data_IF_828943392295
#
_entry.id   IF_828943392295
#
_cell.length_a   1.000
_cell.length_b   1.000
_cell.length_c   1.000
_cell.angle_alpha   90.00
_cell.angle_beta   90.00
_cell.angle_gamma   90.00
#
_symmetry.space_group_name_H-M   'P 1'
#
loop_
_entity.id
_entity.type
_entity.pdbx_description
1 polymer ?
#
# COMPACT_ATOMS: atom_id res chain seq x y z
N UNK A 1 5.63 -15.14 17.52
CA UNK A 1 5.64 -16.27 17.81
C UNK A 1 4.17 -16.63 18.40
N UNK A 2 4.08 -18.00 18.22
CA UNK A 2 2.51 -18.66 18.16
C UNK A 2 1.77 -17.70 18.92
N UNK A 3 1.88 -17.67 20.34
CA UNK A 3 1.50 -16.79 21.77
C UNK A 3 1.00 -15.77 21.58
N UNK A 4 1.52 -14.77 20.60
CA UNK A 4 1.36 -13.34 20.15
C UNK A 4 -0.19 -13.32 19.45
N UNK A 5 -0.14 -14.43 18.32
CA UNK A 5 -1.44 -14.36 17.42
C UNK A 5 -2.47 -14.99 18.25
N UNK A 6 -1.97 -15.15 19.64
CA UNK A 6 -3.10 -16.35 19.77
C UNK A 6 -4.17 -15.17 21.07
N UNK A 7 -3.46 -14.15 20.95
CA UNK A 7 -4.18 -12.54 21.57
C UNK A 7 -4.80 -11.79 20.53
N UNK A 8 -6.03 -11.64 20.36
CA UNK A 8 -6.56 -11.05 19.21
C UNK A 8 -6.45 -9.19 19.48
N UNK A 9 -6.61 -9.00 20.93
CA UNK A 9 -5.98 -7.24 21.23
C UNK A 9 -4.37 -7.12 20.66
N UNK A 10 -3.69 -8.08 20.79
CA UNK A 10 -2.01 -7.95 20.46
C UNK A 10 -2.37 -7.60 18.81
N UNK A 11 -2.65 -8.45 17.82
CA UNK A 11 -3.04 -8.42 16.61
C UNK A 11 -3.89 -7.08 15.91
N UNK A 12 -4.85 -7.07 16.96
CA UNK A 12 -5.33 -5.45 16.32
C UNK A 12 -4.56 -4.60 16.44
N UNK A 13 -4.54 -4.12 18.00
CA UNK A 13 -3.01 -3.44 18.23
C UNK A 13 -1.48 -3.19 17.13
N UNK A 14 -1.27 -3.87 16.72
CA UNK A 14 -0.22 -4.34 15.74
C UNK A 14 -0.62 -4.17 14.19
N UNK A 15 -2.34 -4.34 13.64
CA UNK A 15 -2.91 -3.64 12.65
C UNK A 15 -3.04 -2.25 12.61
N UNK A 16 -3.57 -1.77 14.16
CA UNK A 16 -4.13 -0.31 14.31
C UNK A 16 -2.38 0.57 13.93
N UNK A 17 -1.23 0.06 14.72
CA UNK A 17 -0.24 0.17 14.22
C UNK A 17 0.68 0.95 13.04
N UNK A 18 -0.08 0.03 12.31
CA UNK A 18 0.13 -0.62 10.81
C UNK A 18 -0.34 0.58 9.75
N UNK A 19 -2.02 0.52 10.11
CA UNK A 19 -2.69 2.13 9.54
C UNK A 19 -2.46 3.10 10.21
N UNK A 20 -1.38 2.90 11.41
CA UNK A 20 -1.43 4.71 12.22
C UNK A 20 0.12 5.64 11.03
N UNK A 21 -0.30 6.65 11.39
CA UNK A 21 0.31 7.78 10.44
C UNK A 21 1.98 7.27 10.29
N UNK A 22 1.87 8.23 9.19
CA UNK A 22 3.55 8.32 8.61
C UNK A 22 4.29 9.41 9.60
N UNK A 23 5.55 9.21 9.66
CA UNK A 23 6.82 9.81 10.28
C UNK A 23 6.26 11.53 9.53
N UNK A 24 6.15 12.11 10.56
CA UNK A 24 5.90 13.98 9.86
C UNK A 24 7.09 14.49 9.31
N UNK A 25 8.22 14.19 8.88
CA UNK A 25 9.13 14.32 8.05
C UNK A 25 8.73 13.74 6.69
N UNK A 26 8.04 12.45 6.67
CA UNK A 26 7.96 11.70 5.48
C UNK A 26 6.70 12.29 4.96
N UNK A 27 6.00 13.21 5.65
CA UNK A 27 4.74 13.95 4.93
C UNK A 27 4.75 15.08 4.35
N UNK A 28 3.57 15.31 3.01
CA UNK A 28 3.57 16.38 2.74
C UNK A 28 3.35 17.69 3.53
N UNK A 29 3.87 19.11 3.94
CA UNK A 29 2.99 19.62 4.74
C UNK A 29 1.92 20.30 4.48
N UNK A 30 1.60 20.45 3.01
CA UNK A 30 0.27 20.98 2.26
C UNK A 30 -0.92 19.81 2.70
N UNK A 31 -0.56 18.77 2.61
CA UNK A 31 -1.86 17.51 2.39
C UNK A 31 -1.55 16.72 3.19
N UNK A 32 -0.69 16.95 4.60
CA UNK A 32 -0.59 15.79 5.34
C UNK A 32 -0.63 14.50 5.02
N UNK A 33 -0.40 13.76 4.18
CA UNK A 33 -0.20 12.90 3.38
C UNK A 33 1.22 12.15 3.38
N UNK A 34 1.62 11.02 3.08
CA UNK A 34 3.37 10.40 2.31
C UNK A 34 3.30 11.23 1.19
N UNK A 35 4.51 11.59 1.14
CA UNK A 35 5.49 11.81 0.29
C UNK A 35 5.76 10.78 -1.21
N UNK A 36 5.18 11.46 -2.06
CA UNK A 36 5.49 10.44 -3.35
C UNK A 36 6.92 10.41 -4.37
N UNK A 37 6.56 11.49 -4.94
CA UNK A 37 8.02 12.09 -4.96
C UNK A 37 8.49 13.55 -4.43
N UNK A 38 9.55 13.47 -3.57
CA UNK A 38 9.54 14.76 -2.72
C UNK A 38 10.62 15.59 -3.46
N UNK A 39 10.27 17.33 -3.26
CA UNK A 39 10.75 18.03 -3.48
C UNK A 39 11.10 19.19 -3.00
N UNK A 40 12.15 19.94 -3.03
CA UNK A 40 12.64 21.24 -2.52
C UNK A 40 11.74 22.33 -3.02
N UNK A 41 11.50 23.57 -2.76
CA UNK A 41 11.64 24.56 -3.36
C UNK A 41 12.69 25.50 -3.29
N UNK A 42 12.69 26.67 -3.99
CA UNK A 42 13.96 27.15 -3.51
C UNK A 42 13.61 28.27 -2.57
N UNK A 43 12.34 28.05 -1.55
CA UNK A 43 12.99 28.67 -0.46
C UNK A 43 13.11 27.46 0.81
N UNK A 44 13.76 26.19 0.33
CA UNK A 44 14.03 25.31 1.70
C UNK A 44 13.60 24.29 1.77
N UNK A 45 11.75 24.93 1.66
CA UNK A 45 10.94 23.64 1.78
C UNK A 45 10.55 22.43 1.04
N UNK A 46 10.36 21.31 1.73
CA UNK A 46 10.39 20.09 1.14
C UNK A 46 8.45 19.85 1.01
N UNK A 47 8.18 19.92 -0.10
CA UNK A 47 6.68 19.71 -0.39
C UNK A 47 6.63 18.24 -1.68
N UNK A 48 5.38 17.51 -1.79
CA UNK A 48 6.10 16.34 -2.99
C UNK A 48 5.61 17.41 -4.59
N UNK A 49 6.24 16.32 -5.42
CA UNK A 49 6.39 17.36 -6.57
C UNK A 49 4.89 17.89 -7.48
N UNK A 50 3.94 16.72 -6.55
CA UNK A 50 2.20 17.44 -7.57
C UNK A 50 1.83 18.42 -6.51
N UNK A 51 2.14 18.88 -5.70
CA UNK A 51 1.70 19.88 -4.49
C UNK A 51 2.52 21.38 -5.15
N UNK A 52 3.61 20.89 -5.66
CA UNK A 52 4.36 21.93 -5.84
C UNK A 52 4.20 22.39 -7.30
N UNK A 53 3.85 21.50 -8.24
CA UNK A 53 3.75 21.45 -9.84
C UNK A 53 2.41 21.46 -10.20
N UNK A 54 1.58 22.22 -11.22
CA UNK A 54 0.70 21.87 -11.92
C UNK A 54 1.15 20.47 -13.42
N UNK A 55 0.02 20.31 -14.34
CA UNK A 55 0.17 18.94 -14.78
C UNK A 55 1.19 19.70 -15.87
N UNK A 56 1.38 20.90 -16.28
CA UNK A 56 2.30 21.26 -17.11
C UNK A 56 3.94 21.82 -17.09
N UNK A 57 4.03 21.31 -15.63
CA UNK A 57 5.46 21.11 -14.86
C UNK A 57 5.29 22.95 -14.54
N UNK A 58 5.10 23.68 -14.13
CA UNK A 58 4.86 25.02 -13.82
C UNK A 58 4.63 25.01 -12.48
N UNK A 59 5.61 26.11 -11.40
CA UNK A 59 5.14 26.19 -10.45
C UNK A 59 3.83 26.51 -10.15
N UNK A 60 2.65 26.05 -8.97
CA UNK A 60 1.31 26.29 -8.56
C UNK A 60 1.47 27.80 -7.84
N UNK A 61 2.64 28.03 -7.06
CA UNK A 61 2.73 29.21 -6.43
C UNK A 61 4.06 30.19 -6.51
N UNK A 62 3.44 31.31 -6.64
CA UNK A 62 4.76 32.65 -6.91
C UNK A 62 5.76 32.68 -5.61
N UNK A 63 5.21 32.60 -4.52
CA UNK A 63 5.31 32.78 -3.31
C UNK A 63 5.13 31.72 -2.33
N UNK A 64 6.65 31.32 -1.56
CA UNK A 64 6.42 29.97 -0.21
C UNK A 64 4.98 30.24 0.44
N UNK A 65 4.55 28.38 0.32
CA UNK A 65 2.67 28.82 1.33
C UNK A 65 3.47 29.12 2.56
N UNK A 66 4.54 28.61 3.34
CA UNK A 66 4.90 28.19 4.33
C UNK A 66 6.26 29.85 4.87
N UNK A 67 6.74 30.04 4.10
CA UNK A 67 7.78 31.10 4.45
C UNK A 67 7.51 32.49 3.49
N UNK A 68 6.10 32.51 2.75
CA UNK A 68 6.30 33.82 2.57
C UNK A 68 6.96 34.16 1.12
N UNK A 69 8.08 33.46 1.49
CA UNK A 69 9.13 34.21 0.16
C UNK A 69 9.36 34.13 -1.39
N UNK A 70 9.49 34.88 -1.83
CA UNK A 70 9.02 34.46 -3.52
C UNK A 70 10.30 33.27 -3.86
N UNK A 71 9.48 32.52 -4.90
CA UNK A 71 10.01 31.45 -5.23
C UNK A 71 10.69 31.81 -6.56
N UNK A 72 11.92 30.69 -6.93
CA UNK A 72 12.30 30.70 -8.29
C UNK A 72 11.63 29.48 -8.45
N UNK A 73 11.79 29.47 -10.40
CA UNK A 73 10.67 28.55 -10.82
C UNK A 73 11.33 27.06 -11.09
N UNK A 74 12.57 26.96 -10.61
CA UNK A 74 12.74 25.29 -10.64
C UNK A 74 12.37 24.87 -8.99
N UNK A 75 12.15 23.56 -8.93
CA UNK A 75 12.03 22.39 -8.26
C UNK A 75 13.05 21.83 -8.02
N UNK A 76 13.87 21.32 -6.87
CA UNK A 76 14.90 20.40 -6.61
C UNK A 76 14.71 18.84 -6.04
N UNK A 77 14.45 18.31 -7.16
CA UNK A 77 14.35 16.25 -6.25
C UNK A 77 15.05 16.27 -5.16
N UNK A 78 14.22 15.37 -4.18
CA UNK A 78 15.16 15.30 -2.99
C UNK A 78 15.54 13.56 -2.71
N UNK A 79 16.76 13.34 -3.40
CA UNK A 79 16.95 11.87 -3.60
C UNK A 79 16.88 10.90 -2.39
N UNK A 80 17.75 11.47 -1.43
CA UNK A 80 17.49 10.84 0.06
C UNK A 80 16.68 10.75 0.87
N UNK A 81 15.56 11.73 0.40
CA UNK A 81 14.30 11.44 1.08
C UNK A 81 13.19 10.17 0.48
N UNK A 82 13.18 10.65 -0.56
CA UNK A 82 12.83 9.63 -1.99
C UNK A 82 13.08 8.10 -1.39
N UNK A 83 14.06 7.91 -1.01
CA UNK A 83 15.53 6.39 -0.75
C UNK A 83 14.52 6.32 0.90
N UNK A 84 14.41 7.11 1.85
CA UNK A 84 14.08 6.87 3.12
C UNK A 84 12.53 6.35 2.84
N UNK A 85 11.81 7.13 1.98
CA UNK A 85 10.44 6.87 2.06
C UNK A 85 10.12 5.31 1.77
N UNK A 86 11.40 4.96 0.35
CA UNK A 86 10.80 3.66 -0.20
C UNK A 86 10.94 2.42 1.04
N UNK A 87 12.02 3.17 1.54
CA UNK A 87 12.44 1.80 2.57
C UNK A 87 11.33 1.63 4.12
N UNK A 88 10.61 2.68 4.54
CA UNK A 88 9.46 3.30 5.01
C UNK A 88 8.78 2.28 4.63
N UNK A 89 8.11 2.45 2.99
CA UNK A 89 6.69 1.40 2.85
C UNK A 89 7.31 0.20 2.42
N UNK A 90 8.48 -0.30 1.90
CA UNK A 90 8.41 -1.80 2.30
C UNK A 90 8.61 -2.21 3.45
N UNK A 91 9.19 -1.85 4.44
CA UNK A 91 9.50 -1.89 6.10
C UNK A 91 7.88 -2.41 6.44
N UNK A 92 6.84 -1.29 5.80
CA UNK A 92 5.61 -1.44 6.56
C UNK A 92 4.89 -2.72 5.79
N UNK A 93 4.94 -2.74 4.46
CA UNK A 93 4.31 -3.70 3.49
C UNK A 93 5.11 -5.02 4.12
N UNK A 94 6.35 -5.40 4.14
CA UNK A 94 7.15 -6.18 4.77
C UNK A 94 6.26 -6.95 6.47
N UNK A 95 6.29 -5.90 7.03
CA UNK A 95 5.44 -6.74 8.13
C UNK A 95 4.10 -6.48 7.95
N UNK A 96 3.51 -6.27 7.09
CA UNK A 96 2.41 -6.68 6.84
C UNK A 96 1.87 -7.98 6.27
N UNK A 97 3.00 -8.35 4.98
CA UNK A 97 2.96 -9.57 4.84
C UNK A 97 3.17 -10.50 6.27
N UNK A 98 4.47 -10.36 6.65
CA UNK A 98 4.79 -11.14 7.79
C UNK A 98 3.73 -11.55 8.98
N UNK A 99 2.68 -10.35 9.25
CA UNK A 99 1.52 -10.67 10.07
C UNK A 99 0.67 -11.87 9.45
N UNK A 100 0.54 -11.05 8.00
CA UNK A 100 -0.42 -12.53 7.34
C UNK A 100 -0.17 -14.00 7.20
N UNK A 101 0.90 -14.07 6.53
CA UNK A 101 2.08 -15.17 6.68
C UNK A 101 2.04 -15.91 8.19
N UNK A 102 2.27 -15.27 8.83
CA UNK A 102 2.57 -15.61 10.64
C UNK A 102 1.18 -16.33 10.86
N UNK A 103 0.28 -15.74 10.95
CA UNK A 103 -1.57 -16.04 11.03
C UNK A 103 -1.95 -17.31 10.04
N UNK A 104 -1.74 -17.43 8.94
CA UNK A 104 -1.74 -18.38 8.18
C UNK A 104 -1.12 -19.64 8.13
N UNK A 105 0.24 -19.45 8.83
CA UNK A 105 0.78 -20.83 9.31
C UNK A 105 0.24 -21.29 10.73
N UNK A 106 -0.73 -20.56 11.75
CA UNK A 106 -0.80 -20.67 13.17
C UNK A 106 -2.25 -21.82 12.73
N UNK A 107 -3.28 -21.59 11.72
CA UNK A 107 -4.63 -22.20 11.19
C UNK A 107 -4.40 -23.91 11.23
N UNK A 108 -3.77 -24.41 12.06
CA UNK A 108 -3.85 -25.40 12.24
C UNK A 108 -4.36 -25.91 14.11
N UNK A 109 -5.89 -25.66 14.01
CA UNK A 109 -6.33 -26.44 15.66
C UNK A 109 -7.50 -25.68 15.75
N UNK A 110 -8.27 -25.77 16.78
CA UNK A 110 -8.86 -24.44 17.50
C UNK A 110 -8.24 -23.09 17.32
N UNK A 111 -9.12 -22.15 16.32
CA UNK A 111 -8.10 -20.98 16.41
C UNK A 111 -8.19 -20.43 14.94
N UNK A 112 -8.55 -21.22 13.85
CA UNK A 112 -8.21 -21.25 12.67
C UNK A 112 -9.11 -20.00 12.25
N UNK A 113 -10.05 -20.08 12.43
CA UNK A 113 -10.93 -18.89 11.54
C UNK A 113 -10.84 -17.59 11.94
N UNK A 114 -10.03 -17.65 13.46
CA UNK A 114 -9.84 -16.32 13.99
C UNK A 114 -8.45 -15.70 13.29
N UNK A 115 -7.59 -17.15 13.04
CA UNK A 115 -5.79 -16.59 12.59
C UNK A 115 -6.42 -16.31 11.07
N UNK A 116 -7.17 -17.15 10.48
CA UNK A 116 -7.46 -16.35 8.89
C UNK A 116 -8.18 -15.06 9.16
N UNK A 117 -9.32 -14.73 9.65
CA UNK A 117 -9.81 -13.40 9.91
C UNK A 117 -8.72 -12.04 10.32
N UNK A 118 -7.35 -12.51 10.51
CA UNK A 118 -6.39 -11.65 11.36
C UNK A 118 -5.66 -11.55 9.93
N UNK A 119 -5.26 -12.85 9.15
CA UNK A 119 -4.52 -12.45 7.88
C UNK A 119 -5.09 -11.86 6.70
N UNK A 120 -6.62 -11.82 6.72
CA UNK A 120 -7.54 -10.87 5.85
C UNK A 120 -7.60 -9.75 6.09
N UNK A 121 -7.86 -9.55 7.62
CA UNK A 121 -7.62 -7.88 8.04
C UNK A 121 -6.57 -7.26 8.02
N UNK A 122 -5.24 -7.93 7.84
CA UNK A 122 -3.93 -7.68 7.27
C UNK A 122 -3.53 -6.82 5.93
N UNK A 123 -4.64 -7.80 4.90
CA UNK A 123 -4.10 -7.99 3.48
C UNK A 123 -4.97 -6.53 3.41
N UNK A 124 -6.18 -6.60 4.34
CA UNK A 124 -7.39 -5.14 3.61
C UNK A 124 -6.54 -3.57 4.31
N UNK A 125 -5.37 -3.88 5.42
CA UNK A 125 -4.67 -2.92 5.58
C UNK A 125 -3.84 -2.34 4.41
N UNK A 126 -2.73 -3.48 4.02
CA UNK A 126 -2.01 -3.73 3.02
C UNK A 126 -2.27 -3.12 1.65
N UNK A 127 -3.76 -3.33 1.36
CA UNK A 127 -4.53 -3.14 0.17
C UNK A 127 -4.45 -1.59 0.43
N UNK A 128 -5.39 -0.90 1.51
CA UNK A 128 -5.92 0.25 1.53
C UNK A 128 -4.39 1.36 1.52
N UNK A 129 -3.24 0.41 2.17
CA UNK A 129 -2.01 1.49 1.95
C UNK A 129 -1.42 1.22 0.34
N UNK A 130 -1.10 0.21 -0.37
CA UNK A 130 -0.90 0.70 -1.70
C UNK A 130 -1.82 1.39 -2.57
N UNK A 131 -2.99 1.39 -2.06
CA UNK A 131 -4.06 2.22 -3.13
C UNK A 131 -3.49 3.96 -2.50
N UNK A 132 -3.35 4.04 -1.62
CA UNK A 132 -2.81 5.50 -1.26
C UNK A 132 -1.31 6.16 -1.54
N UNK A 133 -0.33 4.98 -1.60
CA UNK A 133 1.13 5.20 -1.30
C UNK A 133 1.16 5.26 -3.76
N UNK A 134 0.27 4.73 -4.18
CA UNK A 134 -0.21 4.50 -5.43
C UNK A 134 0.37 3.09 -6.12
N UNK A 135 -0.27 1.95 -6.28
CA UNK A 135 0.14 1.02 -6.55
C UNK A 135 0.95 0.38 -7.54
N UNK A 136 0.88 1.54 -8.85
CA UNK A 136 1.57 1.57 -9.81
C UNK A 136 2.88 1.66 -9.51
N UNK A 137 3.56 2.51 -8.39
CA UNK A 137 4.93 2.59 -8.07
C UNK A 137 5.49 1.18 -7.29
N UNK A 138 4.69 0.42 -6.48
CA UNK A 138 5.19 -0.93 -6.11
C UNK A 138 4.10 -2.04 -6.67
N UNK A 139 4.71 -2.14 -7.57
CA UNK A 139 3.53 -3.15 -8.73
C UNK A 139 4.16 -4.59 -7.76
N UNK A 140 5.23 -5.08 -7.75
CA UNK A 140 5.47 -6.23 -7.65
C UNK A 140 4.74 -7.03 -5.58
N UNK A 141 4.90 -5.66 -5.20
CA UNK A 141 4.04 -5.78 -3.88
C UNK A 141 2.23 -5.78 -4.14
N UNK A 142 2.33 -5.08 -4.88
CA UNK A 142 0.85 -5.35 -5.50
C UNK A 142 0.15 -6.34 -5.44
N UNK A 143 0.90 -6.65 -6.39
CA UNK A 143 1.35 -8.29 -7.04
C UNK A 143 0.76 -9.13 -5.93
N UNK A 144 2.44 -9.24 -4.96
CA UNK A 144 2.09 -10.20 -3.87
C UNK A 144 0.73 -10.10 -3.06
N UNK A 145 0.49 -8.55 -2.68
CA UNK A 145 -0.96 -8.46 -2.10
C UNK A 145 -2.20 -9.11 -2.82
N UNK A 146 -2.24 -8.95 -3.90
CA UNK A 146 -3.53 -9.44 -4.38
C UNK A 146 -3.84 -11.02 -4.25
N UNK A 147 -2.57 -11.46 -4.80
CA UNK A 147 -2.05 -12.85 -4.77
C UNK A 147 -2.92 -13.42 -3.37
N UNK A 148 -2.41 -12.98 -2.33
CA UNK A 148 -2.36 -13.25 -1.07
C UNK A 148 -3.59 -13.02 -0.97
N UNK A 149 -4.35 -11.90 -1.15
CA UNK A 149 -6.09 -11.60 -0.64
C UNK A 149 -6.64 -13.14 -1.49
N UNK A 150 -6.70 -13.19 -2.70
CA UNK A 150 -7.29 -14.03 -3.08
C UNK A 150 -6.92 -16.02 -2.81
N UNK A 151 -5.93 -16.09 -2.03
CA UNK A 151 -5.93 -17.11 -1.43
C UNK A 151 -6.45 -17.19 -0.05
N UNK A 152 -6.45 -16.15 0.35
CA UNK A 152 -7.33 -15.85 1.75
C UNK A 152 -8.57 -16.55 1.69
N UNK A 153 -9.24 -15.51 0.88
CA UNK A 153 -10.59 -15.59 0.44
C UNK A 153 -10.83 -17.50 0.08
N UNK A 154 -9.99 -18.07 -0.64
CA UNK A 154 -10.46 -19.38 -1.32
C UNK A 154 -10.24 -20.47 0.17
N UNK A 155 -9.35 -19.95 0.99
CA UNK A 155 -9.34 -20.73 1.93
C UNK A 155 -10.10 -20.47 3.14
N UNK A 156 -11.12 -19.45 2.95
CA UNK A 156 -12.20 -18.46 4.02
C UNK A 156 -13.42 -19.78 3.13
N UNK A 157 -13.29 -19.99 2.26
CA UNK A 157 -14.89 -20.87 1.85
C UNK A 157 -15.91 -20.20 1.53
N UNK A 158 -16.20 -19.13 2.25
CA UNK A 158 -17.38 -18.37 2.62
C UNK A 158 -16.82 -16.63 2.22
N UNK A 159 -16.85 -16.56 1.30
CA UNK A 159 -16.40 -14.95 0.34
C UNK A 159 -18.06 -14.88 -0.68
N UNK A 160 -18.41 -13.06 -0.37
CA UNK A 160 -19.20 -12.84 -1.25
C UNK A 160 -18.80 -12.70 -2.73
N UNK A 161 -19.22 -13.30 -3.59
CA UNK A 161 -18.96 -12.76 -5.28
C UNK A 161 -18.07 -11.29 -5.59
N UNK A 162 -18.51 -10.43 -4.87
CA UNK A 162 -18.51 -9.20 -5.07
C UNK A 162 -16.60 -8.89 -4.62
N UNK A 163 -16.42 -9.85 -3.76
CA UNK A 163 -14.96 -9.68 -2.60
C UNK A 163 -14.26 -10.25 -3.60
N UNK A 164 -14.10 -11.47 -4.24
CA UNK A 164 -13.61 -12.20 -5.09
C UNK A 164 -13.53 -11.62 -6.70
N UNK A 165 -14.81 -10.88 -6.93
CA UNK A 165 -14.46 -10.12 -8.15
C UNK A 165 -13.28 -9.11 -8.17
N UNK A 166 -13.48 -8.36 -6.97
CA UNK A 166 -12.79 -7.24 -6.39
C UNK A 166 -10.95 -7.23 -5.79
N UNK A 167 -11.08 -8.77 -5.36
CA UNK A 167 -9.51 -9.16 -5.55
C UNK A 167 -8.72 -9.36 -6.84
N UNK A 168 -9.76 -10.07 -7.54
CA UNK A 168 -9.18 -10.55 -9.03
C UNK A 168 -9.18 -9.69 -9.57
N UNK A 169 -9.96 -8.68 -10.09
CA UNK A 169 -10.04 -7.10 -11.29
C UNK A 169 -8.36 -6.45 -10.26
N UNK A 170 -8.12 -6.46 -9.03
CA UNK A 170 -6.57 -5.31 -8.65
C UNK A 170 -5.82 -6.68 -8.83
N UNK A 171 -5.99 -8.14 -8.98
CA UNK A 171 -4.78 -8.70 -9.70
C UNK A 171 -4.60 -8.13 -10.92
N UNK A 172 -5.73 -8.65 -11.84
CA UNK A 172 -5.43 -8.37 -12.84
C UNK A 172 -4.71 -7.27 -13.80
N UNK A 173 -5.41 -5.95 -12.93
CA UNK A 173 -5.03 -4.75 -12.93
C UNK A 173 -3.30 -4.69 -12.99
N UNK A 174 -2.94 -4.92 -11.51
CA UNK A 174 -1.75 -5.02 -11.39
C UNK A 174 -0.70 -5.50 -12.55
N UNK A 175 -0.88 -6.90 -12.89
CA UNK A 175 -0.36 -7.81 -14.42
C UNK A 175 -0.23 -7.13 -15.75
N UNK A 176 -1.42 -5.95 -15.68
CA UNK A 176 -1.65 -5.54 -17.30
C UNK A 176 -0.92 -4.76 -16.85
N UNK A 177 -0.54 -3.83 -15.94
CA UNK A 177 0.55 -2.86 -15.62
C UNK A 177 2.28 -3.16 -15.73
N UNK A 178 2.27 -4.20 -15.12
CA UNK A 178 3.76 -5.28 -15.13
C UNK A 178 4.01 -5.31 -16.95
N UNK A 179 3.17 -5.68 -17.93
CA UNK A 179 3.43 -5.91 -19.08
C UNK A 179 3.09 -7.39 -19.45
N UNK A 180 2.42 -7.78 -18.75
CA UNK A 180 2.45 -9.53 -18.65
C UNK A 180 1.10 -10.03 -19.15
N UNK A 181 0.44 -9.40 -19.98
CA UNK A 181 -0.94 -9.41 -20.61
C UNK A 181 -1.49 -10.91 -20.61
N UNK A 182 -0.45 -11.89 -20.83
CA UNK A 182 -0.56 -13.67 -20.65
C UNK A 182 -1.58 -13.76 -19.80
N UNK A 183 -0.18 -13.85 -18.51
CA UNK A 183 -0.44 -14.08 -17.24
C UNK A 183 -1.73 -13.34 -16.83
N UNK A 184 -2.31 -12.09 -16.99
CA UNK A 184 -3.69 -11.35 -16.64
C UNK A 184 -4.52 -12.53 -17.19
N UNK A 185 -4.51 -12.60 -18.93
CA UNK A 185 -5.54 -13.68 -19.09
C UNK A 185 -5.84 -14.32 -18.62
N UNK A 186 -5.26 -15.06 -18.32
CA UNK A 186 -5.24 -16.34 -17.70
C UNK A 186 -5.26 -16.30 -16.48
N UNK A 187 -5.17 -15.44 -15.51
CA UNK A 187 -6.01 -15.11 -14.27
C UNK A 187 -7.55 -15.16 -14.06
N UNK A 188 -7.64 -14.05 -14.77
CA UNK A 188 -9.43 -13.77 -15.34
C UNK A 188 -10.11 -15.00 -16.02
N UNK A 189 -9.45 -15.98 -16.53
CA UNK A 189 -10.15 -17.61 -16.75
C UNK A 189 -9.83 -18.40 -15.74
N UNK A 190 -8.69 -18.40 -14.61
CA UNK A 190 -9.14 -18.98 -13.66
C UNK A 190 -10.19 -18.70 -12.73
N UNK A 191 -10.22 -17.50 -12.68
CA UNK A 191 -11.52 -16.87 -11.39
C UNK A 191 -12.84 -17.39 -12.23
N UNK A 192 -12.76 -17.44 -13.49
CA UNK A 192 -14.38 -17.60 -13.97
C UNK A 192 -14.24 -19.24 -14.05
N UNK A 193 -13.41 -20.03 -13.57
CA UNK A 193 -13.46 -21.76 -13.96
C UNK A 193 -13.96 -21.67 -11.89
N UNK A 194 -13.32 -21.05 -10.98
CA UNK A 194 -13.65 -21.16 -9.90
C UNK A 194 -14.97 -20.91 -8.98
N UNK A 195 -15.57 -19.95 -9.64
CA UNK A 195 -16.75 -19.25 -9.41
C UNK A 195 -17.96 -19.98 -9.92
N UNK A 196 -17.77 -21.31 -10.99
CA UNK A 196 -18.78 -22.38 -11.22
C UNK A 196 -18.85 -23.14 -9.93
#
# INVERSE_FOLDING_TARGET
>A
SRSALANPAFCEKVLEGLEGDAPEDLKDPLFFTLLKDPVVLSSGVVVDRTSALDERGELRFRSCPFTRQPLKRDVYPLLFLKERLVDFVKTRLEQIFKLADTAMQAGNGEGAARDLATALRAVEVGRSFLKDIGRHTYLHEAERMARLHLQLLAEAGAWEAAQWLDAHEELCRVLLMRGDPKKGGEALEGAASEMR
#
